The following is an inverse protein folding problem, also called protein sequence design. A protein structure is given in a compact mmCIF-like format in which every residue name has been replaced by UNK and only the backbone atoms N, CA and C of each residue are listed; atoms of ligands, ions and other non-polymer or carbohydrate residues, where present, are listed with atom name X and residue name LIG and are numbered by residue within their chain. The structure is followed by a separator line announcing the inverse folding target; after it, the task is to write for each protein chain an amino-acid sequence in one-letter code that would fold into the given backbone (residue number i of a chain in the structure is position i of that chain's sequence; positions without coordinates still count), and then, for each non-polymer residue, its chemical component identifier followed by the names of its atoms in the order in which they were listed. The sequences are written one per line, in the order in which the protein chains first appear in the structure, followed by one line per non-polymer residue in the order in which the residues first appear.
data_IF_201112105825
#
_entry.id   IF_201112105825
#
_cell.length_a   1.000
_cell.length_b   1.000
_cell.length_c   1.000
_cell.angle_alpha   90.00
_cell.angle_beta   90.00
_cell.angle_gamma   90.00
#
_symmetry.space_group_name_H-M   'P 1'
#
loop_
_entity.id
_entity.type
_entity.pdbx_description
1 polymer ?
#
# COMPACT_ATOMS: atom_id res chain seq x y z
N UNK A 1 -9.57 -2.43 6.36
CA UNK A 1 -8.76 -2.30 5.54
C UNK A 1 -10.03 -0.65 4.96
N UNK A 2 -9.17 0.06 5.07
CA UNK A 2 -9.61 1.48 5.08
C UNK A 2 -9.59 2.11 2.89
N UNK A 3 -10.87 1.73 2.76
CA UNK A 3 -11.35 2.08 1.13
C UNK A 3 -10.88 3.31 0.67
N UNK A 4 -11.01 4.28 1.34
CA UNK A 4 -11.04 6.03 1.24
C UNK A 4 -9.81 6.52 1.52
N UNK A 5 -9.08 5.80 2.12
CA UNK A 5 -7.22 6.56 2.45
C UNK A 5 -7.00 5.88 1.22
N UNK A 6 -7.21 4.36 0.99
CA UNK A 6 -6.11 4.10 -0.73
C UNK A 6 -5.74 4.13 -1.70
N UNK A 7 -7.37 5.12 -1.32
CA UNK A 7 -7.45 6.13 -3.47
C UNK A 7 -6.54 6.98 -3.13
N UNK A 8 -6.04 7.94 -2.26
CA UNK A 8 -5.08 8.91 -1.91
C UNK A 8 -3.51 8.97 -2.22
N UNK A 9 -3.15 7.32 -2.57
CA UNK A 9 -1.81 6.89 -2.44
C UNK A 9 -1.28 7.09 -3.86
N UNK A 10 -1.70 7.41 -5.36
CA UNK A 10 -1.00 7.97 -6.29
C UNK A 10 -0.88 6.71 -7.00
N UNK A 11 0.42 6.80 -6.96
CA UNK A 11 0.36 5.39 -7.97
C UNK A 11 1.37 4.11 -7.20
N UNK A 12 0.94 4.08 -6.09
CA UNK A 12 1.11 3.17 -5.06
C UNK A 12 -0.18 2.79 -3.97
N UNK A 13 -1.27 3.56 -5.11
CA UNK A 13 -2.40 3.03 -4.94
C UNK A 13 -2.72 1.59 -5.43
N UNK A 14 -3.21 0.36 -4.78
CA UNK A 14 -3.10 -0.89 -5.38
C UNK A 14 -4.41 -1.09 -6.29
N UNK A 15 -4.29 -2.12 -7.20
CA UNK A 15 -5.12 -2.40 -8.27
C UNK A 15 -6.48 -2.76 -7.85
N UNK A 16 -7.71 -2.43 -8.15
CA UNK A 16 -8.70 -2.99 -7.10
C UNK A 16 -9.70 -3.47 -8.37
N UNK A 17 -10.65 -4.37 -8.34
CA UNK A 17 -11.26 -4.61 -10.03
C UNK A 17 -12.42 -3.68 -9.36
N UNK A 18 -12.11 -2.68 -10.87
CA UNK A 18 -13.52 -2.03 -10.60
C UNK A 18 -14.52 -2.45 -11.81
N UNK A 19 -15.03 -3.55 -11.85
CA UNK A 19 -15.80 -3.89 -12.96
C UNK A 19 -16.74 -3.36 -13.02
N UNK A 20 -16.90 -3.21 -14.40
CA UNK A 20 -18.73 -3.42 -14.84
C UNK A 20 -18.86 -4.24 -14.38
N UNK A 21 -20.77 -4.67 -13.33
CA UNK A 21 -21.38 -5.94 -12.95
C UNK A 21 -21.82 -6.58 -14.17
N UNK A 22 -21.72 -6.16 -15.43
CA UNK A 22 -22.26 -6.57 -17.09
C UNK A 22 -20.83 -6.94 -17.26
N UNK A 23 -20.75 -8.49 -17.13
CA UNK A 23 -19.46 -9.07 -17.38
C UNK A 23 -20.26 -9.98 -19.00
N UNK A 24 -21.65 -9.83 -19.26
CA UNK A 24 -21.75 -10.16 -20.65
C UNK A 24 -20.88 -10.22 -21.95
N UNK A 25 -20.70 -11.02 -22.76
CA UNK A 25 -19.71 -10.84 -23.87
C UNK A 25 -20.42 -9.86 -25.14
N UNK A 26 -19.74 -8.96 -25.19
CA UNK A 26 -20.09 -8.09 -26.30
C UNK A 26 -19.98 -8.68 -27.53
N UNK A 27 -21.08 -9.17 -28.36
CA UNK A 27 -21.01 -9.62 -29.58
C UNK A 27 -21.66 -8.69 -30.41
N UNK A 28 -21.07 -8.42 -31.63
CA UNK A 28 -21.34 -7.95 -32.89
C UNK A 28 -21.47 -8.65 -34.04
N UNK A 29 -22.93 -8.54 -34.79
CA UNK A 29 -23.11 -9.63 -35.95
C UNK A 29 -21.90 -9.64 -36.65
N UNK A 30 -21.46 -10.45 -37.34
CA UNK A 30 -20.33 -10.88 -38.05
C UNK A 30 -19.56 -10.43 -37.98
N UNK A 31 -18.68 -10.16 -36.41
CA UNK A 31 -17.67 -10.05 -36.15
C UNK A 31 -17.18 -10.68 -35.33
N UNK A 32 -15.86 -11.28 -35.24
CA UNK A 32 -15.15 -12.09 -34.00
C UNK A 32 -13.41 -11.30 -34.14
N UNK A 33 -13.49 -11.50 -32.52
CA UNK A 33 -11.88 -11.00 -31.85
C UNK A 33 -10.79 -11.61 -32.80
N UNK A 34 -10.26 -11.06 -33.23
CA UNK A 34 -9.09 -11.28 -33.60
C UNK A 34 -7.69 -11.25 -33.01
N UNK A 35 -7.45 -10.32 -31.92
CA UNK A 35 -6.88 -9.64 -31.27
C UNK A 35 -6.40 -9.26 -30.38
N UNK A 36 -6.33 -9.17 -29.18
CA UNK A 36 -6.45 -8.62 -27.47
C UNK A 36 -5.34 -8.13 -27.35
N UNK A 37 -4.47 -6.87 -27.24
CA UNK A 37 -3.58 -6.33 -26.95
C UNK A 37 -3.59 -5.16 -25.46
N UNK A 38 -2.85 -5.75 -24.41
CA UNK A 38 -2.96 -4.69 -23.09
C UNK A 38 -1.25 -4.52 -22.70
N UNK A 39 -1.53 -3.52 -22.11
CA UNK A 39 -0.36 -3.30 -21.18
C UNK A 39 -0.56 -2.89 -20.08
N UNK A 40 -0.13 -3.85 -19.61
CA UNK A 40 -0.02 -4.17 -17.59
C UNK A 40 0.88 -3.61 -16.89
N UNK A 41 0.96 -2.84 -15.80
CA UNK A 41 1.77 -2.00 -14.87
C UNK A 41 1.82 -3.45 -14.30
N UNK A 42 3.38 -3.47 -13.67
CA UNK A 42 3.44 -4.45 -12.24
C UNK A 42 2.87 -4.59 -11.15
N UNK A 43 2.19 -5.69 -10.55
CA UNK A 43 1.53 -5.47 -9.24
C UNK A 43 2.23 -4.74 -8.11
N UNK A 44 1.61 -4.72 -7.29
CA UNK A 44 2.14 -3.49 -5.92
C UNK A 44 3.60 -4.34 -5.20
N UNK A 45 4.57 -3.23 -5.27
CA UNK A 45 6.17 -4.07 -4.76
C UNK A 45 6.42 -3.82 -3.47
N UNK A 46 7.89 -4.19 -2.85
CA UNK A 46 8.54 -3.28 -1.65
C UNK A 46 8.58 -2.22 -2.15
N UNK A 47 9.42 -1.17 -1.34
CA UNK A 47 10.26 -0.31 -1.62
C UNK A 47 11.91 -0.52 -2.37
N UNK A 48 11.95 0.52 -3.09
CA UNK A 48 13.44 -0.03 -3.07
C UNK A 48 14.11 0.88 -2.08
N UNK A 49 16.39 0.40 -2.24
CA UNK A 49 16.97 0.86 -1.00
C UNK A 49 16.77 2.17 -0.71
N UNK A 50 16.47 2.90 -1.28
CA UNK A 50 16.87 4.89 -1.04
C UNK A 50 15.44 4.91 -0.25
N UNK A 51 14.16 4.62 -0.83
CA UNK A 51 12.90 4.76 -0.04
C UNK A 51 13.06 4.34 1.06
N UNK A 52 13.41 2.82 1.11
CA UNK A 52 13.41 1.92 2.73
C UNK A 52 14.28 2.64 3.85
N UNK A 53 15.55 3.12 3.09
CA UNK A 53 16.38 3.95 4.05
C UNK A 53 16.01 5.08 4.35
N UNK A 54 15.30 6.00 3.69
CA UNK A 54 14.38 7.34 4.14
C UNK A 54 12.83 7.11 5.14
N UNK A 55 12.51 6.21 4.80
CA UNK A 55 11.35 5.51 5.41
C UNK A 55 11.79 5.37 7.12
N UNK A 56 12.79 4.67 7.00
CA UNK A 56 13.55 4.42 8.05
C UNK A 56 13.96 5.25 9.40
N UNK A 57 15.18 6.60 8.82
CA UNK A 57 15.27 7.37 9.38
C UNK A 57 14.01 8.61 9.58
N UNK A 58 12.93 8.34 8.65
CA UNK A 58 12.13 9.54 8.96
C UNK A 58 11.28 9.04 10.06
N UNK A 59 11.15 7.97 9.98
CA UNK A 59 9.94 6.62 11.30
C UNK A 59 10.71 7.09 13.02
N UNK A 60 11.93 6.38 12.64
CA UNK A 60 12.94 6.76 13.62
C UNK A 60 13.34 7.70 14.64
N UNK A 61 13.05 9.09 13.63
CA UNK A 61 12.65 10.37 14.24
C UNK A 61 12.31 11.07 14.70
N UNK A 62 10.65 10.36 14.21
CA UNK A 62 9.58 10.69 14.50
C UNK A 62 9.18 10.23 15.80
N UNK A 63 9.80 8.90 15.77
CA UNK A 63 9.27 8.35 17.12
C UNK A 63 9.92 8.82 18.27
N UNK A 64 11.40 8.76 17.96
CA UNK A 64 12.38 9.66 19.10
C UNK A 64 11.73 11.42 19.66
N UNK A 65 11.09 12.04 18.35
CA UNK A 65 10.60 13.33 18.75
C UNK A 65 9.25 13.20 19.45
N UNK A 66 8.17 12.08 18.79
CA UNK A 66 7.12 12.37 19.77
C UNK A 66 7.18 11.81 21.11
N UNK A 67 8.67 10.62 21.49
CA UNK A 67 8.91 10.54 23.26
C UNK A 67 9.20 11.48 23.76
N UNK A 68 10.38 12.63 22.75
CA UNK A 68 10.44 13.80 23.94
C UNK A 68 9.27 15.05 24.14
N UNK A 69 8.54 15.10 22.85
CA UNK A 69 7.50 16.08 23.19
C UNK A 69 6.75 15.36 24.39
N UNK A 70 6.46 14.02 24.18
CA UNK A 70 5.55 13.70 25.68
C UNK A 70 5.49 13.93 26.82
N UNK A 71 7.05 14.05 27.02
CA UNK A 71 7.86 14.53 27.90
C UNK A 71 7.44 15.70 29.32
N UNK A 72 7.94 15.94 27.89
CA UNK A 72 8.16 18.22 28.08
C UNK A 72 6.85 18.73 28.34
N UNK A 73 5.67 18.56 27.39
CA UNK A 73 4.41 19.00 26.99
C UNK A 73 3.23 18.68 28.28
N UNK A 74 3.60 19.22 29.44
CA UNK A 74 2.24 19.59 30.43
C UNK A 74 1.26 19.90 29.64
N UNK A 75 -0.11 19.33 29.22
CA UNK A 75 -1.22 19.93 29.28
C UNK A 75 -1.96 20.10 28.16
N UNK A 76 -1.19 19.99 26.63
CA UNK A 76 -2.24 20.08 25.49
C UNK A 76 -2.04 19.30 24.62
N UNK A 77 -2.41 17.82 24.27
CA UNK A 77 -2.69 17.17 23.60
C UNK A 77 -1.51 15.87 23.51
N UNK A 78 -1.32 14.99 24.49
CA UNK A 78 -0.55 14.06 24.89
C UNK A 78 -0.88 12.86 24.03
N UNK A 79 -0.30 12.01 23.75
CA UNK A 79 -0.79 10.81 23.40
C UNK A 79 -1.06 9.66 24.93
N UNK A 80 -2.04 9.20 24.69
CA UNK A 80 -2.23 8.27 25.98
C UNK A 80 -1.08 7.26 26.10
N UNK A 81 -1.33 7.28 27.47
CA UNK A 81 0.09 5.95 27.85
C UNK A 81 0.18 5.11 27.40
N UNK A 82 -1.34 4.48 27.15
CA UNK A 82 -1.17 3.32 26.54
C UNK A 82 -0.69 3.20 24.58
N UNK A 83 -0.61 4.29 23.89
CA UNK A 83 -0.66 4.71 22.52
C UNK A 83 0.86 4.82 22.37
N UNK A 84 1.40 5.86 23.85
CA UNK A 84 2.75 5.78 23.93
C UNK A 84 3.69 4.68 24.04
N UNK A 85 3.47 3.48 24.78
CA UNK A 85 4.14 2.80 25.05
C UNK A 85 3.83 1.55 24.20
N UNK A 86 2.72 1.18 23.94
CA UNK A 86 2.12 -0.14 23.69
C UNK A 86 2.34 0.01 21.61
N UNK A 87 2.07 1.29 21.16
CA UNK A 87 1.67 1.45 19.52
C UNK A 87 2.97 1.94 19.22
N UNK A 88 4.14 3.18 19.62
CA UNK A 88 4.99 3.95 19.50
C UNK A 88 6.16 3.37 19.69
N UNK A 89 6.50 2.90 21.21
CA UNK A 89 7.51 2.49 21.45
C UNK A 89 8.03 1.50 21.17
N UNK A 90 7.24 0.74 21.27
CA UNK A 90 7.57 -0.57 20.60
C UNK A 90 7.29 -0.78 19.11
N UNK A 91 7.13 0.09 18.44
CA UNK A 91 6.63 0.10 17.20
C UNK A 91 8.45 -0.11 16.04
N UNK A 92 8.31 -1.09 15.11
CA UNK A 92 9.21 -1.14 14.09
C UNK A 92 8.80 -1.08 12.58
N UNK A 93 9.61 -0.47 11.79
CA UNK A 93 9.52 -0.74 10.64
C UNK A 93 9.80 -1.85 10.14
N UNK A 94 8.77 -2.68 9.42
CA UNK A 94 8.83 -4.00 8.87
C UNK A 94 7.92 -3.99 7.35
N UNK A 95 8.75 -4.68 6.86
CA UNK A 95 8.38 -4.94 5.18
C UNK A 95 8.16 -6.30 5.19
N UNK A 96 6.86 -6.64 4.58
CA UNK A 96 6.44 -7.72 4.02
C UNK A 96 7.45 -9.08 3.44
N UNK A 97 8.27 -8.49 2.61
CA UNK A 97 8.94 -9.25 2.15
C UNK A 97 10.44 -8.73 2.50
N UNK A 98 11.43 -9.29 2.11
CA UNK A 98 12.74 -9.04 2.30
C UNK A 98 13.26 -8.97 0.61
N UNK A 99 14.29 -7.71 0.55
CA UNK A 99 14.22 -7.45 -0.76
C UNK A 99 13.98 -6.36 -1.29
N UNK A 100 14.32 -5.85 -2.70
CA UNK A 100 13.90 -4.25 -2.82
C UNK A 100 13.16 -4.74 -4.36
N UNK A 101 12.04 -3.94 -4.69
CA UNK A 101 11.21 -3.81 -5.65
C UNK A 101 10.84 -5.31 -6.09
N UNK A 102 10.17 -6.26 -4.98
CA UNK A 102 10.23 -7.75 -4.76
C UNK A 102 8.23 -7.27 -4.89
N UNK A 103 7.44 -8.08 -5.91
CA UNK A 103 6.39 -8.55 -5.64
C UNK A 103 5.77 -8.94 -4.15
N UNK A 104 5.12 -7.78 -3.56
CA UNK A 104 4.15 -8.07 -2.46
C UNK A 104 2.97 -9.75 -2.71
N UNK A 105 2.74 -10.17 -1.52
CA UNK A 105 1.30 -10.80 -1.77
C UNK A 105 0.24 -10.41 -2.50
N UNK A 106 0.29 -8.74 -2.11
CA UNK A 106 -1.29 -8.03 -2.85
C UNK A 106 -0.33 -7.79 -4.41
N UNK A 107 0.50 -7.67 -4.87
CA UNK A 107 1.13 -7.64 -6.18
C UNK A 107 1.01 -8.66 -6.89
N UNK A 108 1.09 -10.00 -5.60
CA UNK A 108 0.75 -11.49 -6.72
C UNK A 108 -0.65 -11.65 -7.41
N UNK A 109 -1.34 -11.28 -6.15
CA UNK A 109 -2.74 -11.58 -6.20
C UNK A 109 -3.46 -10.82 -7.03
N UNK A 110 -3.02 -9.26 -7.08
CA UNK A 110 -3.39 -8.47 -8.11
C UNK A 110 -3.08 -8.70 -9.79
N UNK A 111 -2.30 -9.42 -10.02
CA UNK A 111 -1.83 -10.10 -11.45
C UNK A 111 -2.45 -11.22 -11.41
N UNK A 112 -2.84 -12.05 -10.74
CA UNK A 112 -3.72 -13.25 -11.10
C UNK A 112 -5.10 -13.12 -11.09
N UNK A 113 -6.07 -11.77 -10.11
CA UNK A 113 -7.02 -11.54 -10.53
C UNK A 113 -7.01 -10.71 -11.93
N UNK A 114 -5.92 -9.89 -12.64
CA UNK A 114 -5.92 -9.77 -14.14
C UNK A 114 -6.11 -10.51 -14.99
N UNK A 115 -5.44 -11.69 -14.67
CA UNK A 115 -5.45 -12.83 -15.90
C UNK A 115 -6.75 -13.73 -15.83
N UNK A 116 -7.28 -13.29 -14.40
CA UNK A 116 -8.68 -14.58 -14.20
C UNK A 116 -10.06 -13.48 -14.49
N UNK A 117 -9.94 -12.62 -15.15
CA UNK A 117 -11.28 -11.85 -15.51
C UNK A 117 -11.46 -12.05 -16.65
#
# INVERSE_FOLDING_TARGET
YDKEGAKYLGTKTPYRIVANEKDSVIKYKDCHPLKIIGVIRHGTRTPGHKVVRKIRVKLDGLKDHIQITNQTVLNNGQFCEYDLHSRIKNWKFLLEKEGEKVLTREGEDEMIKLANV
#
